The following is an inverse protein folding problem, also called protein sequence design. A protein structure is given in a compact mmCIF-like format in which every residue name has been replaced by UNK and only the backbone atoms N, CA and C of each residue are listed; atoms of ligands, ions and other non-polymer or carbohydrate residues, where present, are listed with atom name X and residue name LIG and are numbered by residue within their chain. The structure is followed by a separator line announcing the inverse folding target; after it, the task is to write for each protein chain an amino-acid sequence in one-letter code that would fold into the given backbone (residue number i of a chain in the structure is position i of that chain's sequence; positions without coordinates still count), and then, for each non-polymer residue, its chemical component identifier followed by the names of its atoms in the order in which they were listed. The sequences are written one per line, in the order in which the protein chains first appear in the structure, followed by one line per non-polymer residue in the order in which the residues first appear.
data_IF_246004538287
#
_entry.id   IF_246004538287
#
_cell.length_a   1.000
_cell.length_b   1.000
_cell.length_c   1.000
_cell.angle_alpha   90.00
_cell.angle_beta   90.00
_cell.angle_gamma   90.00
#
_symmetry.space_group_name_H-M   'P 1'
#
loop_
_entity.id
_entity.type
_entity.pdbx_description
1 polymer ?
#
# COMPACT_ATOMS: atom_id res chain seq x y z
N UNK A 1 -17.10 -5.00 -3.18
CA UNK A 1 -16.00 -4.46 -2.18
C UNK A 1 -16.08 -3.22 -2.07
N UNK A 2 -16.69 -2.27 -0.98
CA UNK A 2 -16.90 -1.03 -0.91
C UNK A 2 -16.18 -0.34 0.27
N UNK A 3 -15.11 0.51 -0.14
CA UNK A 3 -14.26 0.66 0.44
C UNK A 3 -14.92 2.32 1.06
N UNK A 4 -15.29 2.52 1.39
CA UNK A 4 -16.11 4.03 2.01
C UNK A 4 -14.70 4.98 2.46
N UNK A 5 -13.57 4.50 3.59
CA UNK A 5 -12.93 5.08 4.30
C UNK A 5 -11.38 5.05 3.63
N UNK A 6 -11.08 3.63 2.74
CA UNK A 6 -9.87 3.79 1.71
C UNK A 6 -8.99 3.44 2.64
N UNK A 7 -8.98 2.37 3.71
CA UNK A 7 -8.08 1.61 4.52
C UNK A 7 -7.19 0.76 3.93
N UNK A 8 -5.73 0.97 3.84
CA UNK A 8 -4.71 0.12 3.17
C UNK A 8 -5.26 -0.74 4.20
N UNK A 9 -4.65 -2.02 2.91
CA UNK A 9 -4.85 -3.75 3.43
C UNK A 9 -3.24 -4.45 3.24
N UNK A 10 -2.92 -5.00 3.80
CA UNK A 10 -1.89 -6.01 4.16
C UNK A 10 -2.40 -7.44 4.48
N UNK A 11 -2.35 -9.00 3.71
CA UNK A 11 -2.49 -9.64 3.85
C UNK A 11 -1.23 -10.84 3.52
N UNK A 12 -1.42 -11.77 4.42
CA UNK A 12 -0.40 -12.97 4.77
C UNK A 12 -1.03 -14.34 3.85
N UNK A 13 -1.01 -14.12 2.39
CA UNK A 13 -1.76 -15.24 1.38
C UNK A 13 -1.25 -16.67 2.28
N UNK A 14 0.05 -16.73 2.84
CA UNK A 14 0.14 -18.04 3.29
C UNK A 14 -0.61 -18.68 4.55
N UNK A 15 -1.07 -17.60 5.21
CA UNK A 15 -2.12 -18.07 6.39
C UNK A 15 -2.96 -17.59 6.52
N UNK A 16 -3.78 -16.88 5.61
CA UNK A 16 -5.01 -16.53 5.39
C UNK A 16 -5.13 -16.37 3.72
N UNK A 17 -5.01 -17.61 2.45
CA UNK A 17 -5.20 -17.40 1.53
C UNK A 17 -6.53 -16.79 1.06
N UNK A 18 -7.59 -16.51 2.07
CA UNK A 18 -8.76 -16.16 1.23
C UNK A 18 -8.76 -14.56 1.90
N UNK A 19 -8.03 -13.94 1.96
CA UNK A 19 -7.54 -12.46 2.47
C UNK A 19 -8.93 -12.37 3.52
N UNK A 20 -9.01 -12.37 4.30
CA UNK A 20 -9.85 -12.42 5.85
C UNK A 20 -9.54 -11.47 6.46
N UNK A 21 -8.08 -11.35 7.20
CA UNK A 21 -7.93 -10.99 8.30
C UNK A 21 -6.52 -9.96 7.69
N UNK A 22 -7.63 -8.61 7.47
CA UNK A 22 -6.30 -7.45 7.37
C UNK A 22 -5.44 -7.15 8.49
N UNK A 23 -3.93 -7.10 8.06
CA UNK A 23 -3.00 -7.40 9.12
C UNK A 23 -2.00 -5.75 8.88
N UNK A 24 -2.30 -4.50 8.37
CA UNK A 24 -2.29 -3.25 7.78
C UNK A 24 -1.62 -2.53 9.27
N UNK A 25 -2.20 -2.49 10.46
CA UNK A 25 -2.17 -1.96 11.72
C UNK A 25 -1.17 -2.80 12.51
N UNK A 26 -0.34 -3.92 12.19
CA UNK A 26 0.54 -4.64 12.97
C UNK A 26 1.49 -4.28 12.96
N UNK A 27 1.93 -3.49 14.21
CA UNK A 27 3.29 -2.47 14.68
C UNK A 27 4.71 -3.14 13.60
N UNK A 28 4.22 -4.23 14.32
CA UNK A 28 5.65 -5.18 13.73
C UNK A 28 5.99 -5.83 12.31
N UNK A 29 4.70 -5.20 11.46
CA UNK A 29 4.75 -5.57 9.67
C UNK A 29 5.16 -4.20 9.39
N UNK A 30 4.70 -2.96 9.97
CA UNK A 30 5.15 -1.71 9.29
C UNK A 30 6.65 -2.09 8.86
N UNK A 31 7.77 -2.45 8.59
CA UNK A 31 8.95 -2.61 8.08
C UNK A 31 8.19 -3.26 6.58
N UNK A 32 7.48 -4.19 6.69
CA UNK A 32 7.11 -4.70 5.17
C UNK A 32 6.05 -4.10 4.57
N UNK A 33 5.12 -2.98 5.27
CA UNK A 33 4.06 -2.05 4.33
C UNK A 33 5.63 -1.02 3.61
N UNK A 34 6.12 -0.55 4.65
CA UNK A 34 7.01 0.41 3.92
C UNK A 34 8.03 -0.33 2.58
N UNK A 35 8.26 -1.23 3.38
CA UNK A 35 8.85 -1.86 1.51
C UNK A 35 7.95 -2.88 0.81
N UNK A 36 7.30 -2.50 0.46
CA UNK A 36 5.67 -3.04 -0.10
C UNK A 36 5.77 -1.85 -1.07
N UNK A 37 5.19 -0.56 -0.30
CA UNK A 37 5.07 1.20 -1.12
C UNK A 37 6.41 1.29 -1.56
N UNK A 38 7.68 0.93 -1.18
CA UNK A 38 8.61 1.45 -1.76
C UNK A 38 8.81 0.99 -3.33
N UNK A 39 8.42 -0.48 -3.07
CA UNK A 39 8.52 -1.37 -4.20
C UNK A 39 7.26 -1.06 -5.40
N UNK A 40 6.10 -0.59 -4.77
CA UNK A 40 5.08 0.38 -5.55
C UNK A 40 5.51 1.25 -5.97
N UNK A 41 5.73 2.25 -5.42
CA UNK A 41 6.41 3.71 -5.98
C UNK A 41 7.81 3.22 -7.10
N UNK A 42 8.27 2.26 -7.19
CA UNK A 42 9.26 2.28 -7.67
C UNK A 42 9.00 1.78 -9.58
N UNK A 43 7.70 0.74 -8.92
CA UNK A 43 7.49 0.28 -10.34
C UNK A 43 5.96 1.56 -10.90
N UNK A 44 5.24 1.99 -10.01
CA UNK A 44 4.81 3.53 -10.81
C UNK A 44 5.98 4.15 -12.15
N UNK A 45 6.91 4.58 -11.23
CA UNK A 45 7.86 5.56 -12.01
C UNK A 45 8.48 4.80 -13.40
N UNK A 46 8.85 3.50 -13.04
CA UNK A 46 9.28 2.70 -14.43
C UNK A 46 7.98 2.47 -15.33
N UNK A 47 7.13 2.53 -15.15
CA UNK A 47 5.75 2.07 -15.94
C UNK A 47 4.92 3.50 -16.53
N UNK A 48 5.73 4.60 -15.77
CA UNK A 48 5.34 6.07 -15.84
C UNK A 48 3.72 6.28 -15.60
N UNK A 49 3.10 5.23 -14.81
CA UNK A 49 1.96 5.32 -13.98
C UNK A 49 1.19 6.49 -13.79
N UNK A 50 0.22 7.31 -13.37
CA UNK A 50 -0.80 8.12 -12.99
C UNK A 50 -1.03 7.84 -11.72
N UNK A 51 -0.35 7.58 -10.67
CA UNK A 51 -0.78 7.10 -9.53
C UNK A 51 -1.24 8.38 -8.43
N UNK A 52 -1.90 8.99 -9.19
CA UNK A 52 -2.65 10.37 -8.13
C UNK A 52 -4.23 10.26 -9.33
N UNK A 53 -5.37 11.14 -8.31
CA UNK A 53 -6.26 11.53 -9.37
C UNK A 53 -7.02 12.59 -8.36
N UNK A 54 -7.82 13.65 -9.13
CA UNK A 54 -8.29 14.25 -8.75
C UNK A 54 -9.25 14.03 -7.40
N UNK A 55 -9.49 13.33 -6.99
CA UNK A 55 -10.25 12.97 -5.51
C UNK A 55 -8.98 12.64 -4.78
N UNK A 56 -8.16 13.46 -4.12
CA UNK A 56 -6.95 13.14 -3.58
C UNK A 56 -7.40 12.73 -1.99
N UNK A 57 -8.50 11.93 -1.46
CA UNK A 57 -8.89 11.44 -0.23
C UNK A 57 -8.26 9.80 -0.57
N UNK A 58 -8.30 9.23 -2.13
CA UNK A 58 -7.57 8.05 -2.70
C UNK A 58 -6.09 8.23 -2.98
N UNK A 59 -5.35 9.32 -3.12
CA UNK A 59 -3.98 9.37 -3.65
C UNK A 59 -3.28 9.37 -1.89
N UNK A 60 -3.49 9.01 -1.11
CA UNK A 60 -2.84 8.74 0.68
C UNK A 60 -2.60 7.33 0.55
N UNK A 61 -1.29 7.22 0.74
CA UNK A 61 -0.52 5.56 0.73
C UNK A 61 0.10 5.55 2.30
N UNK A 62 0.56 4.65 3.15
CA UNK A 62 1.11 4.47 4.35
C UNK A 62 2.48 5.26 4.45
N UNK A 63 3.26 5.33 3.29
CA UNK A 63 4.73 6.10 2.70
C UNK A 63 4.61 6.76 1.83
N UNK A 64 4.99 7.90 1.54
CA UNK A 64 4.89 8.86 0.34
C UNK A 64 6.02 8.22 -0.68
N UNK A 65 6.36 8.73 -2.24
CA UNK A 65 7.03 8.69 -3.43
C UNK A 65 8.52 8.96 -2.68
N UNK A 66 8.99 9.51 -1.82
CA UNK A 66 10.19 9.77 -1.15
C UNK A 66 11.01 8.45 -0.94
N UNK A 67 10.36 7.20 -0.29
CA UNK A 67 10.83 6.03 -0.03
C UNK A 67 11.49 5.25 -1.05
N UNK A 68 11.16 5.73 -2.21
CA UNK A 68 11.62 4.89 -3.41
C UNK A 68 13.26 5.32 -3.74
N UNK A 69 13.87 6.35 -3.42
CA UNK A 69 14.78 7.20 -3.28
C UNK A 69 15.68 6.50 -2.14
N UNK A 70 15.56 6.16 -1.17
CA UNK A 70 15.96 5.33 -0.06
C UNK A 70 16.58 4.41 -0.31
#
# INVERSE_FOLDING_TARGET
MFNAFDYDELYDLQADPNETVNLINRPELQPVVRDFCRKMWKFARENSDVIVNPYIMTALAPYGPGIAFD
#
